data_IF_938106272575
#
_entry.id   IF_938106272575
#
_cell.length_a   1.000
_cell.length_b   1.000
_cell.length_c   1.000
_cell.angle_alpha   90.00
_cell.angle_beta   90.00
_cell.angle_gamma   90.00
#
_symmetry.space_group_name_H-M   'P 1'
#
loop_
_entity.id
_entity.type
_entity.pdbx_description
1 polymer ?
#
# COMPACT_ATOMS: atom_id res chain seq x y z
N UNK A 1 53.53 -5.34 13.47
CA UNK A 1 52.38 -6.51 12.28
C UNK A 1 50.98 -6.24 12.91
N UNK A 2 50.74 -5.68 13.49
CA UNK A 2 49.34 -5.02 14.17
C UNK A 2 47.98 -4.31 13.05
N UNK A 3 48.88 -3.45 12.11
CA UNK A 3 48.42 -2.26 11.62
C UNK A 3 48.33 -3.10 10.14
N UNK A 4 48.37 -3.98 9.29
CA UNK A 4 47.79 -4.13 8.17
C UNK A 4 46.96 -5.47 8.46
N UNK A 5 46.47 -6.29 9.63
CA UNK A 5 45.44 -7.15 10.21
C UNK A 5 44.29 -5.93 10.39
N UNK A 6 44.39 -5.14 10.78
CA UNK A 6 43.28 -4.10 10.84
C UNK A 6 42.98 -3.27 9.85
N UNK A 7 43.76 -3.03 8.86
CA UNK A 7 43.58 -2.44 7.52
C UNK A 7 42.93 -3.94 6.87
N UNK A 8 42.96 -4.82 6.99
CA UNK A 8 42.27 -5.94 5.91
C UNK A 8 40.76 -6.32 6.93
N UNK A 9 41.02 -5.66 8.18
CA UNK A 9 39.62 -6.01 8.52
C UNK A 9 38.49 -5.05 8.35
N UNK A 10 39.02 -3.84 8.38
CA UNK A 10 38.24 -2.48 7.81
C UNK A 10 37.75 -2.86 7.01
N UNK A 11 39.09 -2.98 5.72
CA UNK A 11 38.30 -3.09 3.93
C UNK A 11 37.16 -4.31 4.23
N UNK A 12 37.29 -5.03 4.66
CA UNK A 12 36.48 -6.65 4.98
C UNK A 12 35.08 -5.99 4.97
N UNK A 13 34.90 -5.74 6.23
CA UNK A 13 33.71 -4.60 6.79
C UNK A 13 33.05 -4.14 6.00
N UNK A 14 34.33 -3.06 5.26
CA UNK A 14 33.51 -2.15 4.53
C UNK A 14 32.65 -2.53 3.44
N UNK A 15 32.94 -3.76 2.57
CA UNK A 15 33.05 -4.83 1.86
C UNK A 15 31.96 -5.61 2.08
N UNK A 16 31.64 -6.47 3.78
CA UNK A 16 30.23 -6.30 3.95
C UNK A 16 29.26 -5.30 3.56
N UNK A 17 29.40 -4.68 4.31
CA UNK A 17 28.15 -3.20 4.31
C UNK A 17 27.28 -2.63 3.32
N UNK A 18 28.14 -3.14 1.74
CA UNK A 18 27.82 -2.45 0.98
C UNK A 18 27.21 -3.38 0.21
N UNK A 19 26.19 -5.04 0.82
CA UNK A 19 25.87 -5.59 0.11
C UNK A 19 24.59 -6.19 0.79
N UNK A 20 23.73 -5.15 1.56
CA UNK A 20 22.58 -5.67 1.46
C UNK A 20 21.25 -5.09 1.07
N UNK A 21 20.99 -6.42 0.14
CA UNK A 21 19.86 -5.94 -0.55
C UNK A 21 19.22 -4.90 -0.13
N UNK A 22 18.35 -3.87 -0.35
CA UNK A 22 17.23 -3.37 -0.22
C UNK A 22 16.12 -4.15 -0.14
N UNK A 23 15.36 -5.13 0.33
CA UNK A 23 14.05 -5.88 -0.22
C UNK A 23 13.43 -4.57 0.20
N UNK A 24 12.69 -3.92 -0.44
CA UNK A 24 11.61 -2.91 -0.24
C UNK A 24 10.82 -3.73 -0.86
N UNK A 25 9.38 -3.94 0.13
CA UNK A 25 8.56 -5.14 -0.06
C UNK A 25 7.50 -4.78 -1.42
N UNK A 26 6.91 -3.18 -1.46
CA UNK A 26 6.83 -2.96 -2.55
C UNK A 26 7.21 -1.29 -3.07
N UNK A 27 6.77 -0.82 -4.73
CA UNK A 27 7.38 -0.16 -5.05
C UNK A 27 6.26 1.45 -5.39
N UNK A 28 6.68 2.46 -5.28
CA UNK A 28 5.80 3.52 -5.46
C UNK A 28 6.28 4.12 -6.95
N UNK A 29 5.44 4.38 -7.76
CA UNK A 29 5.52 4.57 -9.38
C UNK A 29 4.29 5.80 -9.73
N UNK A 30 5.27 6.96 -9.46
CA UNK A 30 4.89 8.50 -9.94
C UNK A 30 4.56 8.38 -11.80
N UNK A 31 2.95 8.07 -11.77
CA UNK A 31 2.52 8.04 -13.20
C UNK A 31 2.64 9.21 -13.92
N UNK A 32 3.68 9.30 -15.10
CA UNK A 32 3.79 10.23 -16.06
C UNK A 32 5.01 10.73 -15.75
N UNK A 33 5.52 10.73 -14.84
CA UNK A 33 6.73 11.18 -14.09
C UNK A 33 6.79 12.93 -13.70
N UNK A 34 7.18 13.59 -13.98
CA UNK A 34 6.91 15.40 -14.24
C UNK A 34 5.91 15.82 -14.45
N UNK A 35 5.47 15.29 -15.50
CA UNK A 35 4.31 15.66 -16.88
C UNK A 35 2.86 14.98 -16.05
N UNK A 36 2.76 14.61 -15.23
CA UNK A 36 1.74 14.12 -14.10
C UNK A 36 0.37 13.29 -15.32
N UNK A 37 -0.52 13.03 -14.77
CA UNK A 37 -1.93 12.14 -14.83
C UNK A 37 -2.57 13.42 -16.05
N UNK A 38 -2.53 13.99 -17.01
CA UNK A 38 -3.15 14.56 -18.29
C UNK A 38 -3.33 14.34 -19.34
N UNK A 39 -4.24 14.25 -20.38
CA UNK A 39 -4.56 14.06 -21.54
C UNK A 39 -3.57 14.60 -22.42
N UNK A 40 -3.34 14.46 -23.50
CA UNK A 40 -2.51 15.30 -24.54
C UNK A 40 -3.04 16.56 -25.19
N UNK A 41 -4.08 16.66 -25.00
CA UNK A 41 -4.36 18.11 -25.78
C UNK A 41 -3.79 19.36 -24.25
N UNK A 42 -3.99 18.66 -23.30
CA UNK A 42 -3.10 19.54 -21.96
C UNK A 42 -1.71 19.52 -21.95
N UNK A 43 -1.17 18.20 -21.87
CA UNK A 43 0.11 18.00 -21.83
C UNK A 43 0.51 17.35 -23.19
N UNK A 44 1.14 17.65 -24.50
CA UNK A 44 1.61 17.02 -25.43
C UNK A 44 2.73 16.24 -25.40
N UNK A 45 3.62 16.15 -24.57
CA UNK A 45 4.73 15.10 -24.53
C UNK A 45 4.34 14.09 -23.69
N UNK A 46 3.28 13.73 -23.14
CA UNK A 46 2.85 12.42 -22.60
C UNK A 46 2.79 11.17 -23.23
N UNK A 47 3.32 10.50 -22.69
CA UNK A 47 2.77 8.67 -23.38
C UNK A 47 3.22 7.58 -22.30
N UNK A 48 1.94 7.68 -21.82
CA UNK A 48 1.95 6.30 -20.73
C UNK A 48 2.52 4.94 -20.53
N UNK A 49 2.11 4.69 -21.86
CA UNK A 49 2.58 3.53 -22.40
C UNK A 49 4.17 3.46 -22.36
N UNK A 50 4.70 4.54 -22.91
CA UNK A 50 6.27 4.87 -22.83
C UNK A 50 6.74 4.60 -21.72
N UNK A 51 6.01 4.94 -20.42
CA UNK A 51 6.42 5.72 -19.16
C UNK A 51 6.30 4.54 -18.15
N UNK A 52 5.57 3.49 -18.59
CA UNK A 52 4.99 2.34 -18.69
C UNK A 52 6.34 1.33 -18.71
N UNK A 53 6.75 1.25 -20.10
CA UNK A 53 8.08 0.52 -20.59
C UNK A 53 8.92 0.34 -19.58
N UNK A 54 9.58 -0.78 -19.31
CA UNK A 54 10.94 -1.07 -18.53
C UNK A 54 10.86 -1.20 -17.19
N UNK A 55 9.15 -0.81 -16.80
CA UNK A 55 8.94 -1.18 -15.21
C UNK A 55 8.28 -2.09 -15.11
N UNK A 56 8.44 -2.65 -13.45
CA UNK A 56 8.06 -3.98 -13.24
C UNK A 56 7.23 -3.98 -12.51
N UNK A 57 5.85 -3.85 -12.25
CA UNK A 57 4.84 -4.10 -11.51
C UNK A 57 4.69 -5.19 -10.67
N UNK A 58 4.71 -5.43 -9.69
CA UNK A 58 4.21 -6.57 -8.80
C UNK A 58 2.88 -6.47 -7.56
N UNK A 59 2.56 -7.26 -7.31
CA UNK A 59 1.38 -6.88 -5.83
C UNK A 59 2.55 -5.54 -4.63
N UNK A 60 1.17 -5.06 -4.34
CA UNK A 60 1.60 -4.58 -3.35
C UNK A 60 2.66 -3.31 -3.74
N UNK A 61 2.65 -3.19 -5.25
CA UNK A 61 3.06 -1.55 -5.23
C UNK A 61 1.94 -0.78 -5.75
N UNK A 62 2.44 0.67 -5.58
CA UNK A 62 1.23 1.49 -5.65
C UNK A 62 1.47 2.57 -6.80
N UNK A 63 0.80 2.78 -7.66
CA UNK A 63 0.51 4.31 -8.66
C UNK A 63 0.11 5.22 -8.29
N UNK A 64 1.12 6.35 -8.34
CA UNK A 64 0.83 7.73 -7.81
C UNK A 64 0.40 8.80 -8.94
N UNK A 65 -0.64 8.70 -8.86
CA UNK A 65 -1.33 10.32 -10.38
C UNK A 65 -1.10 11.50 -9.74
N UNK A 66 -0.40 12.34 -9.98
CA UNK A 66 -0.43 13.41 -9.79
C UNK A 66 -1.39 14.24 -10.58
N UNK A 67 -2.18 14.95 -10.22
CA UNK A 67 -3.66 15.54 -11.23
C UNK A 67 -4.42 16.83 -10.43
N UNK A 68 -5.43 16.90 -11.79
CA UNK A 68 -6.17 17.61 -10.78
C UNK A 68 -7.52 16.88 -10.37
N UNK A 69 -8.83 18.00 -9.98
CA UNK A 69 -9.96 17.00 -9.96
C UNK A 69 -10.71 16.93 -10.98
N UNK A 70 -10.44 17.85 -12.46
CA UNK A 70 -11.11 17.54 -13.98
C UNK A 70 -10.52 16.26 -14.63
N UNK A 71 -10.15 15.22 -14.18
CA UNK A 71 -9.47 13.83 -14.87
C UNK A 71 -9.75 13.00 -13.08
N UNK A 72 -10.49 12.11 -13.77
CA UNK A 72 -10.72 10.78 -12.87
C UNK A 72 -9.57 9.39 -13.38
N UNK A 73 -9.13 8.85 -12.30
CA UNK A 73 -8.47 7.82 -12.17
C UNK A 73 -9.42 6.42 -12.44
N UNK A 74 -9.88 5.99 -13.47
CA UNK A 74 -10.24 4.27 -13.74
C UNK A 74 -9.72 3.56 -13.76
N UNK A 75 -9.83 2.31 -13.27
CA UNK A 75 -9.25 0.46 -12.98
C UNK A 75 -9.69 0.06 -13.57
N UNK A 76 -9.26 -0.73 -14.51
CA UNK A 76 -10.13 -2.29 -15.24
C UNK A 76 -9.55 -2.93 -15.14
N UNK A 77 -10.00 -4.48 -15.20
CA UNK A 77 -9.68 -5.62 -15.55
C UNK A 77 -9.77 -6.08 -17.03
N UNK A 78 -10.91 -5.28 -17.81
CA UNK A 78 -11.59 -5.55 -19.07
C UNK A 78 -10.53 -4.63 -19.99
N UNK A 79 -10.43 -5.32 -20.68
CA UNK A 79 -9.30 -4.50 -22.07
C UNK A 79 -10.76 -4.26 -23.20
N UNK A 80 -11.97 -4.47 -23.43
CA UNK A 80 -12.68 -4.14 -24.37
C UNK A 80 -13.23 -2.44 -23.01
N UNK A 81 -13.65 -2.55 -22.60
CA UNK A 81 -14.21 -1.22 -21.67
C UNK A 81 -12.55 -0.56 -21.73
N UNK A 82 -11.08 -0.50 -21.47
CA UNK A 82 -10.07 0.09 -21.91
C UNK A 82 -10.24 0.92 -23.29
N UNK A 83 -10.36 0.25 -24.27
CA UNK A 83 -10.22 -0.21 -25.40
C UNK A 83 -11.21 1.39 -26.07
N UNK A 84 -12.65 0.70 -25.55
CA UNK A 84 -13.57 1.72 -25.76
C UNK A 84 -13.54 2.91 -24.96
N UNK A 85 -12.79 3.13 -23.62
CA UNK A 85 -12.75 4.51 -23.23
C UNK A 85 -14.22 4.85 -22.63
N UNK A 86 -15.16 3.53 -22.10
CA UNK A 86 -16.09 3.99 -21.32
C UNK A 86 -16.16 2.59 -20.38
N UNK A 87 -16.69 3.51 -18.99
CA UNK A 87 -16.58 2.53 -17.74
C UNK A 87 -17.79 2.53 -17.35
N UNK A 88 -19.07 3.60 -18.09
CA UNK A 88 -20.44 3.27 -17.84
C UNK A 88 -20.73 1.88 -17.45
N UNK A 89 -20.75 1.35 -18.55
CA UNK A 89 -21.04 -0.06 -19.15
C UNK A 89 -20.78 -1.55 -18.55
N UNK A 90 -19.72 -0.77 -17.82
CA UNK A 90 -18.67 -1.93 -16.52
C UNK A 90 -18.73 -1.79 -15.37
N UNK A 91 -19.62 -2.74 -14.68
CA UNK A 91 -19.81 -2.55 -13.60
C UNK A 91 -18.28 -2.88 -12.48
N UNK A 92 -17.23 -3.57 -13.22
CA UNK A 92 -15.81 -4.14 -12.44
C UNK A 92 -15.15 -3.50 -12.75
N UNK A 93 -15.36 -1.77 -13.17
CA UNK A 93 -14.33 -0.64 -12.93
C UNK A 93 -14.15 -0.16 -11.35
N UNK A 94 -13.41 -0.05 -10.99
CA UNK A 94 -13.42 1.13 -9.79
C UNK A 94 -12.19 2.50 -9.97
N UNK A 95 -12.99 3.37 -9.87
CA UNK A 95 -13.03 4.90 -9.75
C UNK A 95 -12.10 5.08 -8.62
N UNK A 96 -11.07 6.13 -9.01
CA UNK A 96 -9.95 5.82 -7.25
C UNK A 96 -10.24 8.06 -7.31
N UNK A 97 -10.31 8.31 -6.12
CA UNK A 97 -10.28 9.91 -6.07
C UNK A 97 -9.74 10.15 -5.16
N UNK A 98 -8.79 10.83 -4.52
CA UNK A 98 -8.55 11.92 -3.30
C UNK A 98 -10.09 12.46 -2.12
N UNK A 99 -11.14 12.61 -3.15
CA UNK A 99 -11.74 13.59 -2.40
C UNK A 99 -13.40 13.08 -2.76
N UNK A 100 -14.29 13.38 -2.42
CA UNK A 100 -15.93 13.92 -2.75
C UNK A 100 -15.68 14.25 -4.23
N UNK A 101 -16.93 14.03 -5.19
CA UNK A 101 -16.73 14.19 -6.65
C UNK A 101 -17.27 15.59 -6.50
N UNK A 102 -15.93 16.52 -7.33
CA UNK A 102 -16.25 17.84 -7.68
C UNK A 102 -14.81 18.04 -8.45
N UNK A 103 -15.88 18.98 -9.40
CA UNK A 103 -15.12 19.79 -10.55
C UNK A 103 -14.30 20.27 -10.42
N UNK A 104 -12.76 20.99 -10.25
CA UNK A 104 -12.13 22.06 -9.92
C UNK A 104 -10.51 21.71 -10.73
N UNK A 105 -9.89 22.42 -10.69
CA UNK A 105 -8.67 22.83 -11.22
C UNK A 105 -7.76 22.91 -10.27
N UNK A 106 -8.11 22.15 -8.78
CA UNK A 106 -7.13 21.90 -7.50
C UNK A 106 -6.34 20.74 -8.24
N UNK A 107 -4.99 20.97 -7.67
CA UNK A 107 -3.95 19.91 -7.98
C UNK A 107 -4.72 18.91 -6.38
N UNK A 108 -4.36 17.41 -7.00
CA UNK A 108 -4.54 16.72 -6.01
C UNK A 108 -3.82 14.99 -6.29
N UNK A 109 -3.74 14.31 -5.52
CA UNK A 109 -2.54 12.64 -5.39
C UNK A 109 -3.87 12.25 -5.48
N UNK A 110 -3.82 10.69 -6.31
CA UNK A 110 -4.72 9.72 -6.05
C UNK A 110 -3.51 8.87 -6.00
N UNK A 111 -3.79 7.51 -5.05
CA UNK A 111 -3.21 6.48 -4.72
C UNK A 111 -3.95 5.13 -4.85
N UNK A 112 -3.13 4.49 -6.06
CA UNK A 112 -4.26 3.25 -6.24
C UNK A 112 -2.84 2.23 -5.87
N UNK A 113 -3.36 1.54 -5.01
CA UNK A 113 -2.39 -0.24 -5.05
C UNK A 113 -2.78 -1.10 -5.95
N UNK A 114 -1.48 -1.74 -6.55
CA UNK A 114 -2.00 -3.27 -7.29
C UNK A 114 -2.11 -4.51 -6.52
N UNK A 115 -3.52 -4.55 -6.43
CA UNK A 115 -3.75 -5.96 -5.48
C UNK A 115 -4.50 -7.20 -6.74
N UNK A 116 -3.97 -7.16 -7.72
CA UNK A 116 -4.67 -8.29 -8.79
C UNK A 116 -3.40 -8.55 -9.88
N UNK A 117 -2.82 -9.75 -9.87
CA UNK A 117 -2.27 -9.83 -10.81
C UNK A 117 -2.50 -9.67 -12.23
N UNK A 118 -2.07 -9.67 -13.20
CA UNK A 118 -1.92 -9.78 -14.31
C UNK A 118 -2.33 -8.24 -15.04
N UNK A 119 -3.20 -8.82 -16.60
CA UNK A 119 -3.49 -7.13 -17.18
C UNK A 119 -4.02 -6.05 -16.27
N UNK A 120 -4.08 -4.98 -16.63
CA UNK A 120 -4.36 -3.93 -15.55
C UNK A 120 -4.91 -3.12 -16.51
N UNK A 121 -5.49 -2.27 -16.32
CA UNK A 121 -5.98 -1.16 -17.43
C UNK A 121 -6.40 0.41 -16.38
N UNK A 122 -5.87 1.46 -16.83
CA UNK A 122 -5.97 2.30 -16.06
C UNK A 122 -5.98 3.91 -17.47
N UNK A 123 -7.49 5.13 -16.93
CA UNK A 123 -7.68 5.84 -17.94
C UNK A 123 -8.70 6.58 -17.69
N UNK A 124 -8.88 7.92 -18.06
CA UNK A 124 -9.65 8.53 -17.33
C UNK A 124 -10.96 8.49 -18.57
N UNK A 125 -12.30 8.71 -17.57
CA UNK A 125 -13.57 8.48 -17.94
C UNK A 125 -14.34 9.68 -17.96
N UNK A 126 -13.79 10.58 -17.67
CA UNK A 126 -14.27 12.50 -17.94
C UNK A 126 -14.64 12.61 -19.44
N UNK A 127 -15.50 13.54 -19.82
CA UNK A 127 -15.82 14.13 -20.94
C UNK A 127 -16.57 12.77 -21.48
N UNK A 128 -16.82 12.03 -21.01
CA UNK A 128 -17.76 10.89 -22.11
C UNK A 128 -16.34 10.37 -22.77
N UNK A 129 -15.46 10.05 -21.97
CA UNK A 129 -13.73 9.13 -22.67
C UNK A 129 -12.97 10.42 -23.36
N UNK A 130 -13.29 11.08 -23.49
CA UNK A 130 -12.39 11.84 -24.36
C UNK A 130 -10.87 12.26 -24.08
N UNK A 131 -10.83 12.34 -22.69
CA UNK A 131 -9.45 12.83 -22.10
C UNK A 131 -8.64 11.25 -22.25
N UNK A 132 -9.72 9.75 -22.27
CA UNK A 132 -8.84 8.69 -22.74
C UNK A 132 -8.57 8.55 -23.99
N UNK A 133 -9.48 8.94 -25.13
CA UNK A 133 -8.69 9.04 -26.50
C UNK A 133 -7.88 10.29 -26.59
N UNK A 134 -8.03 10.60 -26.51
CA UNK A 134 -6.59 12.03 -25.86
C UNK A 134 -5.44 11.34 -25.21
N UNK A 135 -5.40 10.02 -25.20
CA UNK A 135 -4.05 9.41 -24.72
C UNK A 135 -4.08 9.24 -23.23
N UNK A 136 -4.76 9.73 -22.60
CA UNK A 136 -4.94 9.75 -20.91
C UNK A 136 -4.70 8.36 -20.12
N UNK A 137 -4.19 7.40 -21.07
CA UNK A 137 -4.54 5.80 -20.23
C UNK A 137 -3.17 5.03 -20.43
N UNK A 138 -3.20 4.31 -20.17
CA UNK A 138 -2.14 2.85 -20.14
C UNK A 138 -3.14 2.01 -19.87
N UNK A 139 -1.76 0.47 -20.07
CA UNK A 139 -1.80 -0.82 -19.50
C UNK A 139 -0.89 -1.60 -18.94
N UNK A 140 -0.68 -1.72 -17.94
CA UNK A 140 0.55 -2.70 -17.13
C UNK A 140 0.15 -4.37 -16.89
N UNK A 141 1.05 -4.62 -16.47
CA UNK A 141 1.14 -6.59 -16.54
C UNK A 141 1.67 -6.78 -14.97
N UNK A 142 0.88 -6.78 -14.42
CA UNK A 142 0.95 -6.88 -12.69
C UNK A 142 1.27 -8.34 -12.25
N UNK A 143 2.74 -8.18 -11.53
CA UNK A 143 2.99 -9.61 -11.34
C UNK A 143 3.06 -10.14 -9.47
N UNK A 144 3.52 -11.28 -9.34
CA UNK A 144 3.41 -12.31 -8.24
C UNK A 144 4.28 -11.27 -7.38
N UNK A 145 5.30 -10.18 -7.71
CA UNK A 145 6.93 -10.39 -7.03
C UNK A 145 7.72 -11.30 -6.80
N UNK A 146 8.84 -11.09 -6.32
CA UNK A 146 10.02 -12.49 -5.76
C UNK A 146 9.22 -12.97 -4.48
N UNK A 147 8.28 -12.35 -3.62
CA UNK A 147 7.62 -12.96 -2.61
C UNK A 147 8.88 -13.60 -1.57
N UNK A 148 8.29 -13.87 -0.27
CA UNK A 148 9.71 -14.17 0.02
C UNK A 148 11.00 -15.12 -0.14
N UNK A 149 12.17 -14.83 -0.39
CA UNK A 149 13.23 -15.72 -0.84
C UNK A 149 12.88 -17.02 -0.05
N UNK A 150 13.28 -18.07 -1.18
CA UNK A 150 13.08 -19.67 -1.14
C UNK A 150 14.04 -20.19 0.42
N UNK A 151 14.92 -19.36 0.75
CA UNK A 151 15.58 -19.83 1.73
C UNK A 151 14.55 -19.71 3.36
N UNK A 152 13.50 -18.53 3.17
CA UNK A 152 12.58 -18.71 4.70
C UNK A 152 11.33 -18.81 4.05
N UNK A 153 11.45 -19.89 2.51
CA UNK A 153 9.97 -20.78 2.82
C UNK A 153 9.94 -21.95 3.47
N UNK A 154 9.70 -21.49 4.88
CA UNK A 154 9.39 -23.30 5.61
C UNK A 154 9.10 -24.20 5.17
N UNK A 155 9.69 -25.34 5.29
CA UNK A 155 8.52 -26.71 5.42
C UNK A 155 8.27 -26.67 6.85
N UNK A 156 7.65 -26.21 7.06
CA UNK A 156 7.11 -27.27 8.50
C UNK A 156 5.51 -28.37 8.17
N UNK A 157 6.41 -29.75 8.20
CA UNK A 157 4.90 -30.54 8.02
C UNK A 157 4.28 -30.75 9.51
N UNK A 158 3.92 -30.84 9.90
CA UNK A 158 3.00 -31.55 11.13
C UNK A 158 2.78 -30.31 12.64
N UNK A 159 2.71 -29.42 12.38
CA UNK A 159 1.64 -28.94 13.46
C UNK A 159 0.45 -30.08 13.87
N UNK A 160 0.20 -30.90 14.66
CA UNK A 160 -0.95 -31.27 14.82
C UNK A 160 -2.08 -30.06 15.34
N UNK A 161 -3.19 -30.11 14.41
CA UNK A 161 -4.38 -29.61 14.61
C UNK A 161 -4.85 -29.57 16.15
N UNK A 162 -5.18 -28.75 16.82
CA UNK A 162 -5.71 -28.51 18.14
C UNK A 162 -7.05 -29.21 18.08
N UNK A 163 -6.56 -30.32 19.06
CA UNK A 163 -7.90 -31.23 19.06
C UNK A 163 -9.10 -30.85 19.60
N UNK A 164 -10.35 -30.69 18.38
CA UNK A 164 -11.32 -30.14 18.63
C UNK A 164 -12.44 -30.02 20.13
N UNK A 165 -12.60 -29.05 20.99
CA UNK A 165 -13.35 -29.56 22.56
C UNK A 165 -14.81 -30.14 22.22
N UNK A 166 -14.93 -31.28 21.48
CA UNK A 166 -16.23 -32.15 21.66
C UNK A 166 -16.18 -32.96 23.01
N UNK A 167 -16.16 -32.88 23.65
CA UNK A 167 -16.45 -33.46 25.01
C UNK A 167 -16.00 -32.32 26.35
N UNK A 168 -17.24 -31.53 26.50
CA UNK A 168 -17.66 -30.74 27.37
C UNK A 168 -18.93 -31.68 28.07
N UNK A 169 -18.98 -32.52 29.24
CA UNK A 169 -20.63 -32.84 29.82
C UNK A 169 -21.27 -31.88 30.20
N UNK A 170 -22.85 -32.00 29.24
CA UNK A 170 -23.95 -31.03 28.65
C UNK A 170 -24.49 -30.80 30.60
N UNK A 171 -23.99 -29.24 31.22
CA UNK A 171 -24.74 -28.70 32.39
C UNK A 171 -26.29 -28.56 31.52
N UNK A 172 -27.39 -29.34 31.87
CA UNK A 172 -28.80 -29.13 31.35
C UNK A 172 -29.37 -28.02 32.44
N UNK A 173 -29.03 -26.30 32.26
CA UNK A 173 -29.88 -25.39 33.45
C UNK A 173 -31.42 -25.06 32.21
N UNK A 174 -32.36 -25.69 32.44
CA UNK A 174 -33.74 -25.00 31.86
C UNK A 174 -33.96 -23.48 32.57
N UNK A 175 -33.97 -22.91 31.16
CA UNK A 175 -34.14 -21.96 31.16
C UNK A 175 -35.76 -21.52 31.13
N UNK A 176 -36.60 -21.43 32.11
CA UNK A 176 -38.06 -21.61 31.87
C UNK A 176 -38.16 -19.48 31.47
N UNK A 177 -38.48 -19.95 30.43
CA UNK A 177 -38.94 -18.24 29.49
C UNK A 177 -40.80 -17.65 29.91
N UNK A 178 -40.71 -18.43 30.76
CA UNK A 178 -43.14 -17.91 30.63
C UNK A 178 -43.06 -17.31 31.63
N UNK A 179 -42.26 -16.18 32.74
CA UNK A 179 -43.02 -15.25 32.98
C UNK A 179 -41.72 -14.28 33.25
N UNK A 180 -41.24 -12.70 32.89
CA UNK A 180 -40.52 -11.88 33.78
C UNK A 180 -41.38 -11.13 34.90
N UNK A 181 -41.14 -10.68 35.48
CA UNK A 181 -40.96 -10.01 37.04
C UNK A 181 -41.41 -8.31 36.55
N UNK A 182 -41.43 -7.15 36.83
CA UNK A 182 -41.31 -6.05 36.29
C UNK A 182 -41.50 -5.23 37.72
N UNK A 183 -40.04 -4.89 38.36
CA UNK A 183 -39.97 -4.33 39.53
C UNK A 183 -40.00 -2.99 39.24
N UNK A 184 -40.66 -2.44 39.28
CA UNK A 184 -40.71 -0.85 39.16
C UNK A 184 -40.58 -0.05 41.29
N UNK A 185 -39.29 0.38 41.26
CA UNK A 185 -39.36 1.70 41.99
C UNK A 185 -37.87 2.16 42.11
N UNK A 186 -37.69 3.22 41.30
CA UNK A 186 -37.46 4.82 41.96
C UNK A 186 -36.34 4.93 43.28
N UNK A 187 -34.77 5.96 42.54
CA UNK A 187 -34.07 7.06 43.07
C UNK A 187 -32.99 6.15 43.77
N UNK A 188 -31.79 7.12 43.87
CA UNK A 188 -31.30 8.18 43.40
C UNK A 188 -29.52 8.21 43.45
N UNK A 189 -29.12 8.98 42.28
CA UNK A 189 -27.76 9.71 42.32
C UNK A 189 -26.60 9.04 41.27
N UNK A 190 -25.61 9.76 40.93
CA UNK A 190 -25.33 10.11 39.89
C UNK A 190 -23.72 9.23 39.64
N UNK A 191 -23.64 8.67 38.37
CA UNK A 191 -21.97 7.43 38.09
C UNK A 191 -21.67 8.94 37.03
N UNK A 192 -20.54 9.24 37.02
CA UNK A 192 -19.47 9.74 36.61
C UNK A 192 -19.16 9.23 35.43
N UNK A 193 -18.70 9.49 34.00
CA UNK A 193 -18.19 8.89 32.87
C UNK A 193 -17.03 8.84 33.31
N UNK A 194 -16.49 7.58 32.94
CA UNK A 194 -14.74 7.48 33.26
C UNK A 194 -14.21 7.50 31.36
N UNK A 195 -14.00 8.24 30.47
CA UNK A 195 -13.13 7.57 29.64
C UNK A 195 -11.92 7.08 30.01
N UNK A 196 -11.82 5.46 28.93
CA UNK A 196 -10.69 5.30 29.47
C UNK A 196 -9.93 5.42 27.45
N UNK A 197 -8.89 6.25 27.21
CA UNK A 197 -8.39 6.19 26.55
C UNK A 197 -7.18 5.46 26.21
N UNK A 198 -7.20 4.81 25.48
CA UNK A 198 -5.93 3.40 24.70
C UNK A 198 -4.75 3.93 24.14
N UNK A 199 -3.90 5.11 24.47
CA UNK A 199 -2.69 5.32 23.78
C UNK A 199 -1.87 4.15 23.61
N UNK A 200 -1.83 3.57 22.13
CA UNK A 200 -0.86 2.60 21.67
C UNK A 200 0.59 3.47 21.51
N UNK A 201 1.93 2.99 21.79
CA UNK A 201 2.96 3.93 22.26
C UNK A 201 3.82 2.94 20.83
N UNK A 202 3.68 3.49 19.57
CA UNK A 202 4.54 3.46 18.44
C UNK A 202 6.01 3.64 19.19
N UNK A 203 7.18 2.39 19.32
CA UNK A 203 8.29 2.63 20.06
C UNK A 203 9.01 3.33 18.31
N UNK A 204 9.26 4.44 18.28
CA UNK A 204 10.36 5.03 17.58
C UNK A 204 11.67 4.50 18.14
N UNK A 205 12.09 3.98 16.75
CA UNK A 205 13.76 3.24 16.64
C UNK A 205 14.39 4.85 16.47
N UNK A 206 15.29 5.02 17.37
CA UNK A 206 16.12 6.28 17.34
C UNK A 206 17.25 5.88 16.42
N UNK A 207 17.02 6.32 15.19
CA UNK A 207 18.37 6.63 14.12
C UNK A 207 18.97 7.94 14.84
N UNK A 208 20.51 7.66 15.59
CA UNK A 208 21.15 8.53 16.69
C UNK A 208 22.34 8.04 17.07
N UNK A 209 23.12 7.76 16.13
CA UNK A 209 24.59 7.77 16.07
C UNK A 209 25.70 7.03 15.23
N UNK A 210 25.73 8.01 13.70
CA UNK A 210 26.64 7.67 13.24
C UNK A 210 27.40 9.05 12.60
N UNK A 211 27.52 9.77 13.63
CA UNK A 211 28.14 11.20 12.60
C UNK A 211 29.59 11.33 13.79
N UNK A 212 30.45 10.59 14.53
CA UNK A 212 31.11 11.10 15.21
C UNK A 212 32.52 10.10 14.98
N UNK A 213 32.93 10.00 13.51
CA UNK A 213 34.36 9.33 12.99
C UNK A 213 35.07 9.97 12.25
N UNK A 214 34.43 11.42 11.52
CA UNK A 214 35.45 11.87 10.89
C UNK A 214 35.81 13.49 11.79
N UNK A 215 35.28 13.37 12.74
CA UNK A 215 36.02 15.14 13.61
C UNK A 215 37.57 14.81 14.04
N UNK A 216 38.17 13.68 13.93
CA UNK A 216 39.32 13.39 15.31
C UNK A 216 40.57 12.86 14.39
N UNK A 217 40.82 13.08 13.38
CA UNK A 217 42.32 13.01 12.72
C UNK A 217 42.70 14.33 11.61
N UNK A 218 42.35 15.30 12.16
CA UNK A 218 42.95 16.84 11.71
C UNK A 218 43.80 17.79 12.48
N UNK A 219 44.44 17.29 13.58
CA UNK A 219 45.82 17.60 14.18
C UNK A 219 46.83 16.98 14.37
N UNK A 220 47.57 17.17 13.13
CA UNK A 220 49.06 16.80 13.84
C UNK A 220 49.59 16.76 12.25
N UNK A 221 50.35 18.17 11.43
CA UNK A 221 50.82 18.16 10.57
C UNK A 221 50.66 19.09 9.70
#
# INVERSE_FOLDING_TARGET
>A
MSNCSIWSILSCCLLLFLCYPCIDAYKNYTVGDELGWYDQLEVSDVDYQKWAAGKNFSLGDFLIFHTDKNHSVVQTYNATTFKICDADQDLNTTEWSASDPEYSKDAVMVYVPLLKEGPTYFFSNFYDGEQCLNGQKFAINVTHGEGLPDSLKDPAPDAPAPASPDDVPATDVPANFDHPIDDNSTSTDPVKPVAGSGNMNLAGFSFGLLLVIFGALGFFG
#
